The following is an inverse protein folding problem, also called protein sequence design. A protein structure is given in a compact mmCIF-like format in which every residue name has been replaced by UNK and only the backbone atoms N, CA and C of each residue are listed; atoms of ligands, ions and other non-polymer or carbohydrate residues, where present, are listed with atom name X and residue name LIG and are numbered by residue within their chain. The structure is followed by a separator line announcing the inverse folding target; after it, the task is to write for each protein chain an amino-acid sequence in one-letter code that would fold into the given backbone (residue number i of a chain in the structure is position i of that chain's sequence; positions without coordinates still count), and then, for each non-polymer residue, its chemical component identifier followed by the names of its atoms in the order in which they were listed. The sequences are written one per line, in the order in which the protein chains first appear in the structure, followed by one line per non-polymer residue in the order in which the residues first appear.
data_IF_685377158923
#
_entry.id   IF_685377158923
#
_cell.length_a   1.000
_cell.length_b   1.000
_cell.length_c   1.000
_cell.angle_alpha   90.00
_cell.angle_beta   90.00
_cell.angle_gamma   90.00
#
_symmetry.space_group_name_H-M   'P 1'
#
loop_
_entity.id
_entity.type
_entity.pdbx_description
1 polymer ?
#
# COMPACT_ATOMS: atom_id res chain seq x y z
N UNK A 1 5.87 4.51 8.51
CA UNK A 1 6.10 4.12 10.20
C UNK A 1 5.01 2.81 10.62
N UNK A 2 5.15 1.57 11.42
CA UNK A 2 3.91 0.93 11.56
C UNK A 2 2.87 1.89 12.54
N UNK A 3 1.68 1.22 12.58
CA UNK A 3 0.90 1.59 13.57
C UNK A 3 0.19 3.25 13.16
N UNK A 4 0.60 3.76 12.85
CA UNK A 4 0.00 5.17 12.26
C UNK A 4 -1.41 5.07 11.09
N UNK A 5 -1.90 3.99 10.99
CA UNK A 5 -3.52 3.44 10.67
C UNK A 5 -3.27 3.67 9.46
N UNK A 6 -2.51 3.09 8.43
CA UNK A 6 -2.71 2.98 7.55
C UNK A 6 -3.67 2.39 6.70
N UNK A 7 -4.12 1.04 7.53
CA UNK A 7 -5.38 -0.07 7.14
C UNK A 7 -6.36 1.02 7.35
N UNK A 8 -6.58 1.31 8.53
CA UNK A 8 -7.85 2.21 9.02
C UNK A 8 -8.52 3.06 7.87
N UNK A 9 -7.39 4.19 7.32
CA UNK A 9 -7.40 5.12 6.60
C UNK A 9 -7.62 4.37 4.89
N UNK A 10 -7.12 3.71 4.68
CA UNK A 10 -7.53 3.10 3.52
C UNK A 10 -8.89 2.51 3.52
N UNK A 11 -9.18 1.54 4.25
CA UNK A 11 -10.78 1.06 4.81
C UNK A 11 -12.00 2.03 4.33
N UNK A 12 -11.61 2.94 5.68
CA UNK A 12 -12.40 4.41 5.60
C UNK A 12 -12.54 5.06 4.60
N UNK A 13 -11.44 5.33 3.96
CA UNK A 13 -11.66 5.87 2.40
C UNK A 13 -12.46 5.21 1.29
N UNK A 14 -12.36 3.79 1.62
CA UNK A 14 -13.01 2.65 0.38
C UNK A 14 -15.12 2.77 0.90
N UNK A 15 -14.91 2.87 1.98
CA UNK A 15 -16.47 3.14 2.48
C UNK A 15 -16.79 4.69 2.04
N UNK A 16 -16.19 5.39 2.31
CA UNK A 16 -16.66 6.66 1.76
C UNK A 16 -17.24 6.68 0.54
N UNK A 17 -16.28 5.89 -0.41
CA UNK A 17 -16.19 6.23 -1.76
C UNK A 17 -17.34 5.01 -2.12
N UNK A 18 -17.77 3.94 -1.79
CA UNK A 18 -18.71 3.15 -1.75
C UNK A 18 -20.52 3.56 -1.45
N UNK A 19 -20.12 4.85 -0.30
CA UNK A 19 -21.80 5.43 -0.35
C UNK A 19 -21.79 6.60 -1.04
N UNK A 20 -20.48 6.87 -2.16
CA UNK A 20 -20.64 7.48 -3.07
C UNK A 20 -21.25 6.79 -4.30
N UNK A 21 -21.14 5.43 -4.42
CA UNK A 21 -21.63 4.49 -5.85
C UNK A 21 -20.76 4.35 -6.65
N UNK A 22 -19.59 4.61 -5.68
CA UNK A 22 -18.42 3.30 -6.61
C UNK A 22 -18.11 1.90 -6.09
N UNK A 23 -17.60 1.18 -6.72
CA UNK A 23 -17.07 -0.03 -6.51
C UNK A 23 -16.22 -0.19 -6.29
N UNK A 24 -15.92 -0.51 -5.48
CA UNK A 24 -14.58 -0.44 -4.36
C UNK A 24 -13.49 -1.55 -3.95
N UNK A 25 -12.65 -1.82 -4.71
CA UNK A 25 -11.40 -3.24 -3.78
C UNK A 25 -10.69 -2.14 -2.92
N UNK A 26 -9.54 -3.19 -2.39
CA UNK A 26 -9.08 -3.05 -2.10
C UNK A 26 -7.48 -3.57 -1.87
N UNK A 27 -6.09 -3.09 -1.88
CA UNK A 27 -4.95 -3.82 -2.23
C UNK A 27 -3.96 -3.71 -1.00
N UNK A 28 -3.67 -4.62 0.08
CA UNK A 28 -2.45 -4.90 0.65
C UNK A 28 -0.96 -5.15 -0.16
N UNK A 29 -0.08 -4.45 0.46
CA UNK A 29 1.27 -4.71 -0.33
C UNK A 29 2.16 -4.62 1.08
N UNK A 30 2.69 -5.51 1.34
CA UNK A 30 3.27 -5.88 2.23
C UNK A 30 5.23 -6.38 2.02
N UNK A 31 6.03 -5.29 2.34
CA UNK A 31 7.45 -5.13 1.46
C UNK A 31 8.27 -5.96 2.27
N UNK A 32 7.87 -7.13 2.70
CA UNK A 32 8.94 -8.15 3.39
C UNK A 32 8.83 -9.15 2.61
N UNK A 33 10.15 -10.52 2.21
CA UNK A 33 10.77 -11.19 1.55
C UNK A 33 9.80 -12.68 1.79
N UNK A 34 9.17 -13.06 2.61
CA UNK A 34 7.93 -13.67 2.78
C UNK A 34 6.94 -14.16 1.69
N UNK A 35 6.88 -15.18 1.32
CA UNK A 35 5.86 -15.25 0.27
C UNK A 35 4.23 -15.05 0.53
N UNK A 36 4.14 -15.34 1.75
CA UNK A 36 3.01 -14.63 2.19
C UNK A 36 2.76 -14.36 3.95
N UNK A 37 1.83 -14.39 5.15
CA UNK A 37 1.99 -14.55 6.04
C UNK A 37 2.06 -15.91 6.69
N UNK A 38 1.93 -16.72 6.04
CA UNK A 38 1.45 -18.39 6.63
C UNK A 38 2.69 -18.97 7.88
N UNK A 39 4.26 -18.39 7.25
CA UNK A 39 5.08 -18.81 7.96
C UNK A 39 6.04 -17.96 8.93
N UNK A 40 4.99 -16.29 9.27
CA UNK A 40 5.35 -15.45 10.29
C UNK A 40 5.43 -15.79 11.67
N UNK A 41 5.85 -15.30 12.29
CA UNK A 41 5.35 -15.75 13.80
C UNK A 41 4.93 -14.42 14.16
N UNK A 42 3.61 -14.73 15.03
CA UNK A 42 2.31 -13.97 15.08
C UNK A 42 3.09 -12.76 16.45
N UNK A 43 4.13 -13.28 17.00
CA UNK A 43 4.90 -12.55 18.17
C UNK A 43 5.29 -11.30 17.35
N UNK A 44 6.20 -11.67 16.49
CA UNK A 44 6.86 -10.56 15.36
C UNK A 44 6.21 -9.73 14.64
N UNK A 45 5.24 -10.41 14.24
CA UNK A 45 4.35 -9.46 12.46
C UNK A 45 2.72 -9.36 13.03
N UNK A 46 1.85 -9.98 14.19
CA UNK A 46 0.94 -9.74 14.56
C UNK A 46 -0.06 -10.71 14.35
N UNK A 47 -1.35 -10.72 14.30
CA UNK A 47 -2.69 -11.59 14.07
C UNK A 47 -2.47 -11.92 12.41
N UNK A 48 -2.50 -13.37 12.09
CA UNK A 48 -2.53 -13.49 10.49
C UNK A 48 -3.63 -13.68 10.35
N UNK A 49 -4.30 -13.07 9.01
CA UNK A 49 -6.00 -12.95 8.99
C UNK A 49 -5.82 -14.09 7.68
N UNK A 50 -7.07 -14.95 7.71
CA UNK A 50 -7.35 -16.15 6.68
C UNK A 50 -8.21 -15.37 5.88
N UNK A 51 -7.96 -15.09 4.23
CA UNK A 51 -9.18 -15.29 3.05
C UNK A 51 -9.53 -16.47 2.79
N UNK A 52 -11.24 -16.34 2.70
CA UNK A 52 -12.03 -17.28 1.90
C UNK A 52 -11.10 -18.46 1.08
N UNK A 53 -9.80 -17.89 0.25
CA UNK A 53 -9.36 -18.82 -0.72
C UNK A 53 -7.98 -19.36 -0.45
N UNK A 54 -8.52 -19.70 1.36
CA UNK A 54 -7.16 -19.87 1.72
C UNK A 54 -6.26 -19.00 2.18
N UNK A 55 -6.07 -17.55 1.79
CA UNK A 55 -4.46 -16.96 1.54
C UNK A 55 -4.22 -16.36 3.19
N UNK A 56 -3.22 -16.59 3.47
CA UNK A 56 -2.83 -16.23 4.67
C UNK A 56 -1.91 -15.07 4.46
N UNK A 57 -2.67 -13.68 5.42
CA UNK A 57 -2.15 -12.16 4.80
C UNK A 57 -2.50 -11.51 6.07
N UNK A 58 -1.68 -10.56 6.38
CA UNK A 58 -1.78 -9.24 6.90
C UNK A 58 -3.13 -9.17 7.52
N UNK A 59 -3.50 -8.55 8.75
CA UNK A 59 -4.88 -8.41 9.34
C UNK A 59 -5.50 -7.46 8.76
N UNK A 60 -4.76 -6.00 8.32
CA UNK A 60 -5.12 -5.35 7.28
C UNK A 60 -6.55 -5.80 6.25
N UNK A 61 -6.11 -6.93 5.97
CA UNK A 61 -6.95 -7.58 4.45
C UNK A 61 -8.55 -7.67 5.36
N UNK A 62 -8.77 -8.08 6.68
CA UNK A 62 -10.25 -8.53 7.02
C UNK A 62 -10.27 -7.06 8.03
N UNK A 63 -9.62 -6.03 7.91
CA UNK A 63 -10.48 -4.63 8.16
C UNK A 63 -11.03 -4.18 6.53
N UNK A 64 -10.21 -4.69 5.60
CA UNK A 64 -10.76 -4.06 4.39
C UNK A 64 -12.09 -4.56 4.14
N UNK A 65 -12.31 -5.82 3.89
CA UNK A 65 -13.36 -6.81 4.20
C UNK A 65 -14.53 -6.05 4.68
N UNK A 66 -14.53 -5.69 5.94
CA UNK A 66 -15.17 -5.60 6.96
C UNK A 66 -15.69 -4.63 6.56
N UNK A 67 -15.12 -3.50 6.27
CA UNK A 67 -15.56 -2.27 5.71
C UNK A 67 -16.15 -1.87 4.16
N UNK A 68 -15.42 -2.98 3.70
CA UNK A 68 -16.05 -2.76 1.96
C UNK A 68 -17.26 -4.18 2.02
N UNK A 69 -17.72 -4.59 3.16
CA UNK A 69 -18.71 -5.85 2.91
C UNK A 69 -18.55 -6.40 2.08
N UNK A 70 -17.12 -7.01 1.61
CA UNK A 70 -16.76 -7.87 0.28
C UNK A 70 -15.79 -8.61 0.48
N UNK A 71 -15.69 -9.97 0.23
CA UNK A 71 -14.86 -10.84 0.54
C UNK A 71 -13.54 -10.43 -0.66
N UNK A 72 -12.51 -10.49 -0.50
CA UNK A 72 -11.17 -10.40 -1.29
C UNK A 72 -11.02 -11.29 -1.68
N UNK A 73 -9.33 -11.67 -2.17
CA UNK A 73 -9.08 -12.77 -2.90
C UNK A 73 -7.43 -12.55 -2.61
N UNK A 74 -6.90 -13.57 -3.14
CA UNK A 74 -5.36 -13.20 -2.63
C UNK A 74 -4.51 -12.73 -4.18
N UNK A 75 -5.44 -12.13 -5.42
CA UNK A 75 -5.48 -10.95 -5.82
C UNK A 75 -5.01 -9.46 -5.32
N UNK A 76 -5.82 -9.46 -4.17
CA UNK A 76 -5.74 -8.23 -3.60
C UNK A 76 -4.64 -8.61 -2.48
N UNK A 77 -3.74 -8.92 -2.34
CA UNK A 77 -2.35 -9.29 -1.43
C UNK A 77 -1.21 -9.69 -2.00
N UNK A 78 -0.29 -8.93 -1.81
CA UNK A 78 1.40 -8.99 -2.16
C UNK A 78 1.92 -9.00 -1.41
N UNK A 79 3.27 -9.80 -1.46
CA UNK A 79 4.57 -9.51 -0.49
C UNK A 79 5.62 -8.94 -1.49
N UNK A 80 6.98 -8.69 -1.30
CA UNK A 80 7.93 -8.94 -2.05
C UNK A 80 8.40 -10.01 -2.53
N UNK A 81 8.35 -11.11 -1.38
CA UNK A 81 8.82 -12.35 -1.60
C UNK A 81 7.57 -13.00 -3.07
N UNK A 82 6.51 -12.54 -3.01
CA UNK A 82 5.08 -12.89 -4.28
C UNK A 82 5.22 -12.81 -5.23
N UNK A 83 5.76 -11.21 -5.70
CA UNK A 83 6.39 -10.83 -6.65
C UNK A 83 7.77 -10.85 -7.37
N UNK A 84 8.77 -11.09 -6.78
CA UNK A 84 9.82 -11.91 -6.84
C UNK A 84 9.37 -13.03 -7.42
N UNK A 85 8.94 -13.99 -6.98
CA UNK A 85 8.76 -15.43 -7.12
C UNK A 85 7.97 -15.58 -8.62
N UNK A 86 6.64 -14.80 -8.63
CA UNK A 86 6.09 -14.41 -9.92
C UNK A 86 7.13 -14.51 -11.12
N UNK A 87 7.69 -13.29 -11.04
CA UNK A 87 9.01 -13.00 -11.66
C UNK A 87 9.80 -13.94 -12.13
N UNK A 88 10.12 -14.92 -11.31
CA UNK A 88 11.65 -15.61 -11.39
C UNK A 88 11.02 -16.75 -12.25
N UNK A 89 9.38 -17.46 -11.50
CA UNK A 89 9.00 -18.51 -12.35
C UNK A 89 8.63 -18.16 -14.01
N UNK A 90 8.29 -16.39 -14.22
CA UNK A 90 8.03 -16.51 -15.34
C UNK A 90 9.26 -16.70 -16.40
N UNK A 91 10.18 -16.09 -15.32
CA UNK A 91 11.75 -16.40 -16.54
C UNK A 91 11.90 -17.65 -16.85
N UNK A 92 12.23 -18.44 -15.60
CA UNK A 92 12.67 -20.19 -15.41
C UNK A 92 11.42 -20.94 -16.47
N UNK A 93 10.46 -20.38 -17.03
CA UNK A 93 9.49 -20.89 -17.61
C UNK A 93 9.71 -20.09 -19.20
N UNK A 94 10.59 -19.01 -19.47
CA UNK A 94 10.83 -18.27 -20.88
C UNK A 94 9.58 -17.82 -20.58
N UNK A 95 8.93 -16.78 -20.36
CA UNK A 95 7.59 -16.10 -20.39
C UNK A 95 8.35 -14.76 -21.17
N UNK A 96 9.65 -14.79 -20.72
CA UNK A 96 10.20 -13.40 -21.15
C UNK A 96 11.23 -13.28 -22.65
N UNK A 97 10.98 -14.72 -23.01
CA UNK A 97 11.77 -14.85 -24.65
C UNK A 97 13.46 -14.71 -24.28
N UNK A 98 14.11 -15.09 -23.02
CA UNK A 98 14.95 -15.08 -23.35
C UNK A 98 16.11 -13.79 -23.05
N UNK A 99 15.03 -12.66 -22.83
CA UNK A 99 15.57 -11.61 -22.44
C UNK A 99 16.18 -11.53 -20.93
N UNK A 100 17.55 -10.87 -21.04
CA UNK A 100 17.63 -10.46 -19.33
C UNK A 100 16.77 -9.52 -18.55
N UNK A 101 16.00 -10.40 -17.50
CA UNK A 101 15.18 -9.77 -16.51
C UNK A 101 16.14 -8.74 -15.45
N UNK A 102 15.26 -7.22 -15.02
CA UNK A 102 16.41 -6.55 -14.01
C UNK A 102 14.69 -6.08 -13.31
N UNK A 103 15.30 -5.89 -12.01
CA UNK A 103 14.44 -5.56 -11.16
C UNK A 103 13.18 -4.27 -11.42
N UNK A 104 13.96 -3.44 -12.02
CA UNK A 104 13.01 -2.03 -12.99
C UNK A 104 13.44 -2.44 -14.37
N UNK A 105 13.02 -2.39 -15.26
CA UNK A 105 10.91 -2.05 -15.20
C UNK A 105 10.41 -3.65 -14.73
N UNK A 106 10.82 -5.07 -14.76
CA UNK A 106 10.47 -6.29 -14.90
C UNK A 106 9.46 -6.39 -13.00
N UNK A 107 10.10 -6.11 -12.44
CA UNK A 107 9.41 -6.79 -10.87
C UNK A 107 8.34 -5.61 -10.50
N UNK A 108 8.74 -3.81 -11.06
CA UNK A 108 7.44 -2.98 -10.82
C UNK A 108 6.26 -3.36 -11.81
N UNK A 109 6.44 -3.67 -13.23
CA UNK A 109 5.81 -3.85 -14.14
C UNK A 109 4.81 -5.07 -13.24
N UNK A 110 5.35 -6.32 -12.68
CA UNK A 110 4.49 -7.48 -12.20
C UNK A 110 3.43 -6.74 -10.83
N UNK A 111 4.09 -5.68 -10.50
CA UNK A 111 2.86 -4.97 -9.27
C UNK A 111 2.08 -4.35 -9.95
N UNK A 112 2.25 -3.64 -11.24
CA UNK A 112 1.09 -2.63 -11.83
C UNK A 112 0.02 -3.74 -12.34
N UNK A 113 0.45 -5.52 -12.71
CA UNK A 113 0.05 -6.04 -13.20
C UNK A 113 -1.03 -6.67 -12.00
N UNK A 114 -0.41 -7.25 -11.24
CA UNK A 114 -1.06 -7.65 -9.85
C UNK A 114 -2.68 -6.35 -9.52
N UNK A 115 -1.92 -4.92 -9.64
CA UNK A 115 -3.02 -3.96 -9.49
C UNK A 115 -3.98 -4.28 -10.70
N UNK A 116 -3.60 -4.14 -11.60
CA UNK A 116 -4.51 -4.19 -12.47
C UNK A 116 -5.63 -5.18 -12.34
N UNK A 117 -5.18 -6.46 -12.35
CA UNK A 117 -5.49 -7.61 -12.26
C UNK A 117 -6.89 -7.69 -11.29
N UNK A 118 -6.15 -7.02 -10.08
CA UNK A 118 -7.47 -6.95 -8.86
C UNK A 118 -8.51 -5.90 -9.18
N UNK A 119 -8.14 -4.59 -9.70
CA UNK A 119 -9.08 -3.86 -10.30
C UNK A 119 -10.13 -4.49 -11.43
N UNK A 120 -9.86 -5.26 -12.17
CA UNK A 120 -10.34 -6.07 -13.26
C UNK A 120 -11.31 -6.89 -12.72
N UNK A 121 -10.86 -7.91 -11.77
CA UNK A 121 -11.35 -9.16 -11.46
C UNK A 121 -13.06 -8.75 -10.48
N UNK A 122 -12.45 -8.09 -9.83
CA UNK A 122 -13.18 -7.27 -8.71
C UNK A 122 -14.41 -6.66 -9.51
N UNK A 123 -14.27 -6.62 -11.11
CA UNK A 123 -14.79 -5.28 -12.06
C UNK A 123 -15.10 -3.70 -11.09
N UNK A 124 -14.06 -3.49 -10.33
CA UNK A 124 -14.22 -2.20 -9.40
C UNK A 124 -13.82 -0.72 -10.13
N UNK A 125 -14.35 0.34 -10.10
CA UNK A 125 -14.17 1.90 -10.41
C UNK A 125 -12.98 2.08 -9.35
N UNK A 126 -12.86 1.93 -8.31
CA UNK A 126 -11.69 2.57 -8.05
C UNK A 126 -11.08 1.59 -6.94
N UNK A 127 -9.42 1.27 -6.83
CA UNK A 127 -8.67 0.22 -6.06
C UNK A 127 -7.82 1.02 -5.58
N UNK A 128 -8.01 0.84 -4.18
CA UNK A 128 -7.26 1.37 -2.83
C UNK A 128 -5.65 0.54 -2.86
N UNK A 129 -4.81 1.17 -3.04
CA UNK A 129 -3.64 0.55 -2.98
C UNK A 129 -2.49 0.73 -1.28
N UNK A 130 -2.62 -0.13 -0.48
CA UNK A 130 -2.60 0.70 0.88
C UNK A 130 -0.60 -0.52 0.78
N UNK A 131 0.29 0.68 0.52
CA UNK A 131 1.98 0.31 0.88
C UNK A 131 2.45 0.32 2.21
N UNK A 132 2.85 -0.99 2.58
CA UNK A 132 2.97 -1.17 3.98
C UNK A 132 4.44 -0.59 4.45
N UNK A 133 5.31 -0.69 5.44
CA UNK A 133 6.78 0.26 5.85
C UNK A 133 6.63 1.79 6.09
N UNK A 134 7.56 2.07 5.87
CA UNK A 134 8.03 3.64 6.21
C UNK A 134 8.73 4.18 4.68
N UNK A 135 8.18 5.18 4.32
CA UNK A 135 8.65 5.96 3.21
C UNK A 135 10.17 6.33 3.23
N UNK A 136 11.13 6.09 2.48
CA UNK A 136 12.47 5.69 2.61
C UNK A 136 13.06 4.78 3.34
N UNK A 137 12.56 3.38 3.19
CA UNK A 137 13.36 2.38 3.98
C UNK A 137 13.11 1.63 2.41
N UNK A 138 14.54 0.62 2.27
CA UNK A 138 14.81 0.16 1.55
C UNK A 138 13.85 -1.11 0.68
N UNK A 139 12.92 -1.46 1.79
CA UNK A 139 12.07 -2.68 1.71
C UNK A 139 10.70 -2.29 0.91
N UNK A 140 10.61 -0.96 0.62
CA UNK A 140 9.06 -0.64 -0.41
C UNK A 140 9.67 0.29 -1.79
N UNK A 141 10.87 0.76 -1.42
CA UNK A 141 11.39 1.36 -2.76
C UNK A 141 11.20 1.05 -4.24
N UNK A 142 10.46 -0.44 -4.58
CA UNK A 142 10.05 -0.90 -5.57
C UNK A 142 8.35 -0.62 -5.76
N UNK A 143 8.32 -0.65 -4.71
CA UNK A 143 6.43 -0.64 -4.65
C UNK A 143 6.39 1.27 -5.27
N UNK A 144 7.07 2.00 -4.12
CA UNK A 144 7.09 3.84 -4.59
C UNK A 144 7.67 3.80 -6.12
N UNK A 145 8.46 3.12 -7.00
CA UNK A 145 8.93 2.91 -8.21
C UNK A 145 7.90 2.71 -9.03
N UNK A 146 7.40 1.43 -8.73
CA UNK A 146 6.01 1.44 -9.54
C UNK A 146 4.84 2.58 -9.49
N UNK A 147 4.63 2.34 -8.09
CA UNK A 147 3.18 4.19 -8.18
C UNK A 147 3.84 5.08 -9.13
N UNK A 148 5.04 5.83 -8.78
CA UNK A 148 5.71 6.53 -9.93
C UNK A 148 5.73 6.54 -11.28
N UNK A 149 5.69 5.25 -11.90
CA UNK A 149 5.41 4.97 -13.29
C UNK A 149 4.19 4.41 -13.95
N UNK A 150 2.93 3.90 -12.31
CA UNK A 150 1.88 4.23 -13.01
C UNK A 150 0.99 6.09 -12.49
N UNK A 151 1.81 6.78 -11.95
CA UNK A 151 1.14 8.08 -11.93
C UNK A 151 1.78 9.10 -12.74
N UNK A 152 2.93 8.27 -13.62
CA UNK A 152 3.39 9.40 -14.44
C UNK A 152 2.48 8.97 -15.72
N UNK A 153 2.63 7.67 -15.91
CA UNK A 153 1.27 7.11 -17.16
C UNK A 153 -0.09 7.85 -17.10
N UNK A 154 -0.73 7.84 -15.93
CA UNK A 154 -2.07 7.88 -15.69
C UNK A 154 -1.93 8.69 -14.65
N UNK A 155 -1.98 9.89 -14.79
CA UNK A 155 -1.82 11.75 -13.77
C UNK A 155 -2.99 11.55 -13.58
N UNK A 156 -4.54 11.73 -13.89
CA UNK A 156 -5.52 11.63 -13.61
C UNK A 156 -5.91 10.96 -13.00
N UNK A 157 -6.06 9.80 -13.05
CA UNK A 157 -6.33 8.57 -12.46
C UNK A 157 -5.67 8.17 -11.28
N UNK A 158 -4.57 8.31 -10.67
CA UNK A 158 -3.49 8.23 -9.82
C UNK A 158 -3.70 9.55 -8.57
N UNK A 159 -4.18 8.81 -7.24
CA UNK A 159 -4.22 9.66 -6.02
C UNK A 159 -3.23 9.21 -5.32
N UNK A 160 -2.10 9.80 -4.89
CA UNK A 160 -1.28 9.63 -3.55
C UNK A 160 -1.59 10.41 -2.59
N UNK A 161 -1.70 9.29 -1.26
CA UNK A 161 -2.21 9.96 0.34
C UNK A 161 -0.93 9.22 0.81
N UNK A 162 -0.29 10.48 1.59
CA UNK A 162 0.84 9.83 2.43
C UNK A 162 -0.16 10.09 4.24
N UNK A 163 -0.46 9.02 5.02
CA UNK A 163 -0.56 8.76 6.22
C UNK A 163 0.59 9.00 7.16
N UNK A 164 0.57 10.24 7.83
CA UNK A 164 1.66 10.91 8.76
C UNK A 164 1.18 10.68 10.42
N UNK A 165 2.25 11.04 11.08
CA UNK A 165 1.98 10.94 12.45
C UNK A 165 2.34 12.57 12.93
N UNK A 166 1.72 13.10 13.60
CA UNK A 166 2.02 14.49 14.15
C UNK A 166 2.56 13.97 15.96
N UNK A 167 3.17 14.22 16.17
CA UNK A 167 3.84 13.95 17.57
C UNK A 167 3.17 15.24 18.39
N UNK A 168 2.75 15.05 19.90
CA UNK A 168 2.78 16.20 21.06
C UNK A 168 3.99 16.09 21.77
N UNK A 169 4.49 17.60 21.87
CA UNK A 169 5.40 17.58 22.75
C UNK A 169 5.15 17.71 24.02
N UNK A 170 5.52 16.77 25.16
CA UNK A 170 5.15 16.64 26.36
C UNK A 170 4.76 17.48 27.25
N UNK A 171 5.07 19.30 27.07
CA UNK A 171 4.96 20.23 27.61
C UNK A 171 3.75 21.16 27.11
N UNK A 172 3.73 21.37 26.33
CA UNK A 172 2.92 22.06 25.04
C UNK A 172 1.79 22.10 24.31
N UNK A 173 1.64 20.64 24.52
CA UNK A 173 0.45 20.20 23.46
C UNK A 173 0.13 20.58 22.31
N UNK A 174 1.50 21.01 21.91
CA UNK A 174 1.64 21.60 20.04
C UNK A 174 2.10 20.00 19.27
N UNK A 175 1.20 20.14 18.16
CA UNK A 175 2.00 19.19 16.96
C UNK A 175 3.12 19.58 16.37
N UNK A 176 3.90 18.57 16.06
CA UNK A 176 5.10 18.77 15.46
C UNK A 176 4.55 18.46 13.95
N UNK A 177 5.34 19.38 13.45
CA UNK A 177 4.83 19.15 12.05
C UNK A 177 6.30 18.26 11.18
N UNK A 178 7.07 18.71 11.73
CA UNK A 178 8.49 18.14 11.23
C UNK A 178 8.87 17.15 10.88
N UNK A 179 8.26 16.00 11.48
CA UNK A 179 8.17 14.37 10.63
C UNK A 179 7.59 14.16 9.65
N UNK A 180 6.32 14.69 9.25
CA UNK A 180 5.58 14.92 8.31
C UNK A 180 6.15 15.19 7.05
N UNK A 181 6.90 16.96 7.41
CA UNK A 181 8.19 17.23 6.12
C UNK A 181 8.94 16.69 6.06
N UNK A 182 10.07 15.89 6.64
CA UNK A 182 10.57 14.96 6.46
C UNK A 182 10.06 13.92 5.54
N UNK A 183 9.08 12.95 6.20
CA UNK A 183 8.55 12.05 5.02
C UNK A 183 7.93 12.40 3.56
N UNK A 184 7.50 13.92 3.51
CA UNK A 184 7.75 14.35 2.53
C UNK A 184 8.39 14.17 1.19
N UNK A 185 9.65 15.24 2.16
CA UNK A 185 10.73 15.12 1.14
C UNK A 185 11.86 13.90 0.81
N UNK A 186 11.61 12.48 1.97
CA UNK A 186 11.69 11.00 1.03
C UNK A 186 10.88 10.94 0.26
N UNK A 187 9.82 11.24 0.34
CA UNK A 187 8.95 10.72 -1.02
C UNK A 187 9.41 11.35 -1.96
N UNK A 188 9.42 12.57 -2.21
CA UNK A 188 9.76 13.51 -3.20
C UNK A 188 11.04 13.09 -4.04
N UNK A 189 11.72 12.41 -3.08
CA UNK A 189 13.06 12.24 -3.39
C UNK A 189 13.23 11.22 -3.93
N UNK A 190 11.80 10.13 -4.28
CA UNK A 190 11.42 8.98 -5.22
C UNK A 190 10.93 9.16 -6.01
N UNK A 191 10.57 10.55 -6.24
CA UNK A 191 10.08 11.16 -7.80
C UNK A 191 8.42 10.93 -7.44
N UNK A 192 8.40 11.06 -6.24
CA UNK A 192 6.44 10.95 -5.91
C UNK A 192 6.27 12.47 -5.04
N UNK A 193 4.81 12.87 -5.78
CA UNK A 193 4.58 14.53 -5.06
C UNK A 193 3.04 13.57 -4.15
N UNK A 194 2.85 13.63 -2.97
CA UNK A 194 1.63 13.78 -2.18
C UNK A 194 0.31 14.66 -2.65
N UNK A 195 -0.73 13.71 -2.93
CA UNK A 195 -1.86 14.59 -3.50
C UNK A 195 -2.46 15.15 -2.18
N UNK A 196 -2.57 14.09 -1.31
CA UNK A 196 -3.85 14.21 0.01
C UNK A 196 -2.25 13.88 1.01
N UNK A 197 -2.40 14.64 2.32
CA UNK A 197 -1.69 14.32 3.52
C UNK A 197 -2.98 13.71 4.59
N UNK A 198 -2.70 12.81 5.14
CA UNK A 198 -3.46 12.51 6.41
C UNK A 198 -2.74 12.47 7.60
N UNK A 199 -2.84 13.74 8.21
CA UNK A 199 -1.96 14.04 9.77
C UNK A 199 -2.99 13.66 10.56
N UNK A 200 -2.46 12.30 11.05
CA UNK A 200 -3.01 11.80 12.84
C UNK A 200 -2.25 12.40 13.63
N UNK A 201 -3.27 13.09 14.72
CA UNK A 201 -2.40 14.01 16.29
C UNK A 201 -4.29 13.71 16.79
N UNK A 202 -3.90 13.77 18.34
CA UNK A 202 -4.90 14.08 18.91
C UNK A 202 -5.36 15.08 19.49
N UNK A 203 -4.65 16.27 19.08
CA UNK A 203 -5.10 17.81 19.00
C UNK A 203 -5.62 18.45 17.51
N UNK A 204 -6.70 19.11 17.51
CA UNK A 204 -6.79 19.76 16.43
C UNK A 204 -5.23 20.66 15.49
N UNK A 205 -5.52 20.44 14.39
CA UNK A 205 -4.24 21.79 13.94
C UNK A 205 -5.01 22.94 14.04
N UNK A 206 -3.99 24.04 14.00
CA UNK A 206 -4.44 25.38 14.13
C UNK A 206 -4.54 25.86 12.36
N UNK A 207 -4.61 26.80 12.15
CA UNK A 207 -5.14 27.43 10.62
C UNK A 207 -3.27 27.17 10.49
N UNK A 208 -2.24 27.82 11.00
CA UNK A 208 -0.61 28.30 10.65
C UNK A 208 0.26 26.62 10.50
N UNK A 209 -0.75 25.81 10.53
CA UNK A 209 -0.03 23.88 10.77
C UNK A 209 -0.86 23.31 9.44
N UNK A 210 -2.15 24.08 8.69
CA UNK A 210 -3.09 23.07 7.91
C UNK A 210 -2.57 23.55 6.83
#
# INVERSE_FOLDING_TARGET
MSGVGKGVAAASIGKILQSRGFEVTAIKIDPYVNVDAGTMNPTDHGVVFVLDDGMECDQDMGNYERFLDRDLTRDNYMTTGSIYSAVINRERNLGYGGKCVQVVPHICLEVLNKIDKALQKNKADIVITEIGGTVGEYENILFLEAIRILKIKNPQDVLLALVSYLPLQNSENEPKTKPTQHAVRSLNSAGLQPDIILARTSVPLDKKRK
#
